data_IF_568313542595
#
_entry.id   IF_568313542595
#
_cell.length_a   1.000
_cell.length_b   1.000
_cell.length_c   1.000
_cell.angle_alpha   90.00
_cell.angle_beta   90.00
_cell.angle_gamma   90.00
#
_symmetry.space_group_name_H-M   'P 1'
#
loop_
_entity.id
_entity.type
_entity.pdbx_description
1 polymer ?
#
# COMPACT_ATOMS: atom_id res chain seq x y z
N UNK A 1 5.14 -17.80 9.79
CA UNK A 1 5.93 -16.48 9.27
C UNK A 1 6.14 -16.93 7.75
N UNK A 2 5.41 -16.31 6.57
CA UNK A 2 5.81 -16.51 5.77
C UNK A 2 6.65 -16.68 5.12
N UNK A 3 6.76 -17.74 4.33
CA UNK A 3 8.31 -18.34 3.31
C UNK A 3 8.32 -17.20 2.07
N UNK A 4 7.44 -16.33 1.86
CA UNK A 4 7.35 -15.58 0.37
C UNK A 4 7.99 -14.35 1.01
N UNK A 5 9.33 -14.28 0.09
CA UNK A 5 10.37 -13.20 0.15
C UNK A 5 9.43 -11.54 0.05
N UNK A 6 8.63 -11.47 -0.54
CA UNK A 6 7.68 -10.38 -0.76
C UNK A 6 6.95 -9.98 0.50
N UNK A 7 6.55 -10.93 1.45
CA UNK A 7 6.25 -11.03 2.55
C UNK A 7 6.86 -10.66 3.68
N UNK A 8 7.85 -11.30 3.59
CA UNK A 8 9.02 -11.04 4.72
C UNK A 8 9.33 -9.13 4.28
N UNK A 9 9.78 -9.03 3.43
CA UNK A 9 10.24 -7.66 2.78
C UNK A 9 9.20 -6.92 3.38
N UNK A 10 7.91 -6.44 2.75
CA UNK A 10 6.45 -6.13 3.67
C UNK A 10 6.48 -6.13 5.03
N UNK A 11 6.47 -7.04 5.27
CA UNK A 11 6.73 -7.03 7.01
C UNK A 11 7.85 -6.47 7.34
N UNK A 12 8.60 -6.20 7.14
CA UNK A 12 10.14 -5.61 7.10
C UNK A 12 10.13 -4.18 7.27
N UNK A 13 8.89 -3.67 6.24
CA UNK A 13 8.91 -2.20 5.77
C UNK A 13 8.04 -1.80 6.71
N UNK A 14 6.91 -2.42 6.84
CA UNK A 14 5.44 -2.04 7.41
C UNK A 14 5.87 -2.10 8.76
N UNK A 15 6.75 -2.94 9.36
CA UNK A 15 6.63 -2.62 11.16
C UNK A 15 5.62 -3.85 11.76
N UNK A 16 4.50 -4.34 10.92
CA UNK A 16 3.95 -5.41 11.36
C UNK A 16 3.26 -6.26 10.37
N UNK A 17 2.71 -7.69 10.91
CA UNK A 17 2.12 -7.96 9.41
C UNK A 17 0.50 -7.58 9.52
N UNK A 18 0.12 -7.51 10.16
CA UNK A 18 -1.31 -6.54 9.79
C UNK A 18 -0.78 -5.55 8.69
N UNK A 19 0.27 -4.39 9.14
CA UNK A 19 0.08 -3.46 7.99
C UNK A 19 0.57 -3.97 6.82
N UNK A 20 1.88 -4.54 6.72
CA UNK A 20 2.48 -5.65 5.28
C UNK A 20 1.38 -6.37 4.69
N UNK A 21 0.17 -6.68 5.41
CA UNK A 21 -0.91 -7.71 4.65
C UNK A 21 -2.12 -6.49 3.86
N UNK A 22 -1.89 -5.06 4.65
CA UNK A 22 -2.64 -4.33 3.92
C UNK A 22 -2.01 -3.58 2.80
N UNK A 23 -0.71 -3.53 2.79
CA UNK A 23 0.19 -3.14 1.51
C UNK A 23 0.04 -3.93 0.69
N UNK A 24 -0.03 -5.38 1.00
CA UNK A 24 0.19 -6.15 -0.08
C UNK A 24 -1.80 -6.53 -0.72
N UNK A 25 -2.99 -6.29 -0.40
CA UNK A 25 -3.92 -5.86 -0.75
C UNK A 25 -4.03 -4.78 -1.40
N UNK A 26 -3.10 -3.42 -1.07
CA UNK A 26 -3.35 -2.31 -1.88
C UNK A 26 -2.55 -2.55 -3.43
N UNK A 27 -1.35 -3.13 -3.26
CA UNK A 27 -0.83 -3.57 -4.52
C UNK A 27 -1.89 -4.37 -5.81
N UNK A 28 -2.07 -5.55 -4.84
CA UNK A 28 -3.23 -5.80 -5.46
C UNK A 28 -4.21 -5.58 -6.47
N UNK A 29 -4.81 -4.33 -5.94
CA UNK A 29 -6.02 -3.11 -6.38
C UNK A 29 -4.99 -2.67 -7.10
N UNK A 30 -3.70 -2.47 -6.97
CA UNK A 30 -2.92 -1.07 -8.16
C UNK A 30 -2.65 -1.91 -9.28
N UNK A 31 -2.40 -3.37 -9.40
CA UNK A 31 -2.10 -4.22 -10.06
C UNK A 31 -3.20 -4.24 -10.90
N UNK A 32 -4.37 -3.98 -10.76
CA UNK A 32 -5.97 -4.29 -11.68
C UNK A 32 -5.75 -3.34 -12.50
N UNK A 33 -5.06 -1.74 -12.20
CA UNK A 33 -5.17 -0.74 -12.73
C UNK A 33 -6.31 0.46 -12.31
N UNK A 34 -5.97 0.21 -11.06
CA UNK A 34 -7.05 1.49 -10.70
C UNK A 34 -6.23 2.74 -10.14
N UNK A 35 -5.17 2.92 -10.72
CA UNK A 35 -4.47 4.22 -10.17
C UNK A 35 -3.41 4.44 -11.76
N UNK A 36 -3.62 3.65 -12.99
CA UNK A 36 -3.51 3.58 -14.14
C UNK A 36 -2.21 2.62 -14.64
N UNK A 37 -1.81 2.61 -15.77
CA UNK A 37 -1.10 1.55 -15.72
C UNK A 37 0.60 1.32 -15.60
N UNK A 38 1.23 2.34 -15.28
CA UNK A 38 2.72 2.38 -14.86
C UNK A 38 2.51 1.84 -13.35
N UNK A 39 2.05 2.51 -12.59
CA UNK A 39 1.27 1.50 -11.00
C UNK A 39 0.92 0.39 -11.00
N UNK A 40 0.50 0.05 -12.23
CA UNK A 40 -0.22 -1.53 -12.53
C UNK A 40 0.74 -2.53 -12.62
N UNK A 41 1.62 -2.15 -13.66
CA UNK A 41 3.34 -2.90 -13.54
C UNK A 41 3.87 -2.77 -13.17
N UNK A 42 4.34 -1.78 -12.08
CA UNK A 42 5.18 -1.35 -10.67
C UNK A 42 4.67 -2.62 -9.65
N UNK A 43 3.49 -2.33 -9.13
CA UNK A 43 2.46 -3.68 -8.90
C UNK A 43 2.64 -5.24 -8.96
N UNK A 44 2.28 -5.73 -10.72
CA UNK A 44 2.94 -6.77 -10.55
C UNK A 44 4.00 -7.11 -10.45
N UNK A 45 5.59 -6.44 -10.87
CA UNK A 45 6.82 -6.48 -10.48
C UNK A 45 6.84 -6.65 -9.22
N UNK A 46 6.29 -6.10 -7.98
CA UNK A 46 6.96 -6.31 -6.93
C UNK A 46 6.33 -7.67 -6.06
N UNK A 47 4.58 -7.79 -7.07
CA UNK A 47 4.19 -8.83 -6.10
C UNK A 47 4.80 -10.26 -6.67
N UNK A 48 5.13 -10.06 -8.09
CA UNK A 48 6.15 -11.28 -8.67
C UNK A 48 7.60 -11.03 -7.87
N UNK A 49 7.73 -10.39 -7.40
CA UNK A 49 9.27 -10.31 -6.49
C UNK A 49 10.65 -10.19 -8.05
N UNK A 50 9.98 -9.58 -8.81
CA UNK A 50 11.23 -9.07 -10.15
C UNK A 50 11.85 -7.66 -9.65
N UNK A 51 11.14 -7.07 -8.74
CA UNK A 51 11.83 -6.07 -7.87
C UNK A 51 11.30 -5.63 -6.88
N UNK A 52 12.29 -4.98 -5.65
CA UNK A 52 11.68 -5.01 -4.53
C UNK A 52 11.37 -3.93 -4.36
N UNK A 53 10.31 -3.49 -3.22
CA UNK A 53 10.48 -1.89 -2.64
C UNK A 53 11.23 -1.13 -2.16
N UNK A 54 12.12 -1.30 -2.09
CA UNK A 54 13.52 -0.54 -1.69
C UNK A 54 13.72 0.01 -3.35
N UNK A 55 13.82 -0.92 -4.54
CA UNK A 55 13.94 -0.35 -5.71
C UNK A 55 13.20 0.05 -6.49
N UNK A 56 11.67 0.15 -5.99
CA UNK A 56 10.34 1.51 -6.42
C UNK A 56 10.82 2.45 -5.63
N UNK A 57 11.48 2.58 -4.47
CA UNK A 57 11.55 3.69 -4.00
C UNK A 57 12.95 4.45 -4.36
N UNK A 58 13.87 4.13 -4.72
CA UNK A 58 15.21 4.60 -5.73
C UNK A 58 14.59 4.48 -7.15
N UNK A 59 14.11 4.26 -7.72
CA UNK A 59 13.65 4.37 -8.73
C UNK A 59 12.96 5.95 -9.76
N UNK A 60 13.40 6.41 -10.44
CA UNK A 60 13.03 7.86 -10.99
C UNK A 60 12.15 7.23 -12.39
N UNK A 61 11.93 6.30 -12.24
CA UNK A 61 10.45 6.26 -13.40
C UNK A 61 9.33 5.96 -12.48
N UNK A 62 9.34 5.51 -11.23
CA UNK A 62 7.98 5.45 -10.26
C UNK A 62 7.70 6.75 -9.75
N UNK A 63 8.96 7.41 -9.24
CA UNK A 63 9.01 8.73 -8.49
C UNK A 63 7.78 9.54 -8.78
N UNK A 64 7.89 9.59 -10.08
CA UNK A 64 6.37 10.93 -10.62
C UNK A 64 4.85 10.14 -10.60
N UNK A 65 4.86 9.07 -10.65
CA UNK A 65 3.86 8.64 -10.56
C UNK A 65 3.27 8.16 -9.42
N UNK A 66 3.87 7.98 -8.29
CA UNK A 66 3.65 8.21 -7.05
C UNK A 66 3.45 9.09 -6.42
N UNK A 67 4.52 10.59 -7.23
CA UNK A 67 4.11 11.51 -6.16
C UNK A 67 2.86 12.45 -6.70
N UNK A 68 2.41 11.78 -7.71
CA UNK A 68 0.85 12.17 -8.33
C UNK A 68 -0.31 11.59 -7.62
N UNK A 69 0.39 10.26 -7.09
CA UNK A 69 -0.50 9.60 -6.47
C UNK A 69 -0.64 9.79 -4.97
N UNK A 70 0.12 10.46 -4.30
CA UNK A 70 0.33 10.88 -2.75
C UNK A 70 -0.28 12.54 -2.67
N UNK A 71 0.12 12.89 -3.80
CA UNK A 71 -0.96 14.45 -3.68
C UNK A 71 -2.25 14.03 -4.44
N UNK A 72 -2.82 13.62 -4.96
CA UNK A 72 -4.24 13.08 -5.07
C UNK A 72 -4.37 12.43 -3.95
N UNK A 73 -4.28 11.92 -2.91
CA UNK A 73 -4.08 11.44 -1.54
C UNK A 73 -4.41 12.32 -0.60
N UNK A 74 -3.31 13.54 -0.79
CA UNK A 74 -3.69 14.56 0.28
C UNK A 74 -4.36 15.15 -0.38
N UNK A 75 -4.79 15.76 -1.64
CA UNK A 75 -6.14 16.51 -2.10
C UNK A 75 -7.48 15.98 -1.49
N UNK A 76 -7.44 14.61 -2.10
CA UNK A 76 -8.65 14.06 -0.89
C UNK A 76 -8.92 14.13 0.53
N UNK A 77 -8.15 13.61 1.11
CA UNK A 77 -7.16 13.97 2.67
C UNK A 77 -7.70 15.18 2.84
N UNK A 78 -7.56 16.29 2.43
CA UNK A 78 -7.97 17.83 2.40
C UNK A 78 -9.08 17.93 2.55
N UNK A 79 -10.00 17.21 1.78
CA UNK A 79 -11.41 17.39 1.63
C UNK A 79 -12.65 16.33 2.18
N UNK A 80 -11.52 15.50 3.22
CA UNK A 80 -12.54 15.00 4.29
C UNK A 80 -12.76 15.78 5.27
N UNK A 81 -13.96 15.79 5.98
CA UNK A 81 -13.73 16.62 7.41
C UNK A 81 -13.15 15.28 8.18
N UNK A 82 -12.55 16.21 9.37
CA UNK A 82 -11.86 15.13 10.64
C UNK A 82 -12.74 14.22 11.55
N UNK A 83 -14.17 14.69 11.54
CA UNK A 83 -15.24 13.61 11.72
C UNK A 83 -14.87 12.10 10.86
N UNK A 84 -15.11 12.34 9.60
CA UNK A 84 -14.98 11.69 8.57
C UNK A 84 -13.59 11.08 8.86
N UNK A 85 -12.76 11.21 9.06
CA UNK A 85 -11.37 10.74 9.00
C UNK A 85 -11.26 10.44 10.46
N UNK A 86 -11.66 10.43 11.24
CA UNK A 86 -11.41 9.61 12.52
C UNK A 86 -12.36 8.41 12.73
N UNK A 87 -13.62 8.38 11.78
CA UNK A 87 -14.19 7.26 11.37
C UNK A 87 -13.47 6.30 10.00
N UNK A 88 -12.70 6.71 9.18
CA UNK A 88 -11.81 6.10 8.15
C UNK A 88 -10.74 5.44 9.09
N UNK A 89 -10.03 6.57 9.86
CA UNK A 89 -9.08 5.91 10.46
C UNK A 89 -9.46 4.67 11.66
N UNK A 90 -10.57 4.63 12.22
CA UNK A 90 -11.14 4.11 13.25
C UNK A 90 -11.57 2.89 12.42
N UNK A 91 -12.54 2.75 11.44
CA UNK A 91 -12.69 1.66 10.53
C UNK A 91 -11.26 0.54 10.30
N UNK A 92 -10.49 1.70 9.70
CA UNK A 92 -9.06 0.69 9.14
C UNK A 92 -8.59 0.19 10.36
N UNK A 93 -8.46 0.62 11.46
CA UNK A 93 -7.77 0.48 13.06
C UNK A 93 -9.16 -0.57 13.47
N UNK A 94 -10.13 -0.88 13.33
CA UNK A 94 -11.06 -2.03 13.58
C UNK A 94 -10.33 -3.08 12.54
N UNK A 95 -10.46 -2.78 11.22
CA UNK A 95 -10.00 -3.89 9.92
C UNK A 95 -8.55 -4.17 10.52
N UNK A 96 -7.32 -3.54 10.99
CA UNK A 96 -6.30 -3.92 11.63
C UNK A 96 -6.12 -4.95 12.56
N UNK A 97 -6.78 -4.86 13.35
CA UNK A 97 -6.55 -4.83 14.93
C UNK A 97 -7.80 -6.24 15.00
N UNK A 98 -9.08 -5.58 14.60
CA UNK A 98 -10.48 -6.93 15.42
C UNK A 98 -10.61 -8.06 14.96
N UNK A 99 -9.39 -8.63 13.90
CA UNK A 99 -9.14 -9.69 13.44
C UNK A 99 -8.27 -10.78 13.93
N UNK A 100 -8.08 -10.01 15.30
CA UNK A 100 -7.06 -11.04 16.51
C UNK A 100 -8.18 -11.55 17.30
N UNK A 101 -9.41 -11.79 17.51
CA UNK A 101 -9.99 -12.24 18.17
C UNK A 101 -11.26 -13.58 17.94
N UNK A 102 -10.79 -14.37 17.22
CA UNK A 102 -11.37 -15.71 16.74
C UNK A 102 -9.64 -16.74 16.77
#
# INVERSE_FOLDING_TARGET
>A
MSDDPVDQELERMAGSREAAEEVKRTLVTLRDGSAGPELAEMARDVLEGRISFRDVARSSAYAEPLLKAQEAFLRWRSQVDEEEQARLVTETQKRLYGDQDL
#
